data_IF_336100243861
#
_entry.id   IF_336100243861
#
_cell.length_a   1.000
_cell.length_b   1.000
_cell.length_c   1.000
_cell.angle_alpha   90.00
_cell.angle_beta   90.00
_cell.angle_gamma   90.00
#
_symmetry.space_group_name_H-M   'P 1'
#
loop_
_entity.id
_entity.type
_entity.pdbx_description
1 polymer ?
#
# COMPACT_ATOMS: atom_id res chain seq x y z
N UNK A 1 -6.76 13.35 2.75
CA UNK A 1 -6.51 12.85 1.47
C UNK A 1 -6.86 11.45 0.86
N UNK A 2 -6.91 10.92 2.45
CA UNK A 2 -7.10 9.07 2.00
C UNK A 2 -8.07 8.73 2.64
N UNK A 3 -9.01 9.21 2.71
CA UNK A 3 -10.74 8.89 1.95
C UNK A 3 -11.13 8.93 0.49
N UNK A 4 -10.79 9.82 -0.23
CA UNK A 4 -10.96 10.16 -1.74
C UNK A 4 -10.32 9.13 -2.47
N UNK A 5 -9.31 8.71 -2.11
CA UNK A 5 -8.47 7.69 -2.61
C UNK A 5 -8.81 6.36 -2.68
N UNK A 6 -9.74 6.46 -1.15
CA UNK A 6 -10.04 4.59 -0.71
C UNK A 6 -11.39 4.42 -1.81
N UNK A 7 -12.27 5.61 -1.78
CA UNK A 7 -13.43 5.53 -2.60
C UNK A 7 -13.07 5.64 -4.20
N UNK A 8 -12.54 6.06 -4.67
CA UNK A 8 -11.62 6.09 -6.07
C UNK A 8 -11.35 4.35 -6.33
N UNK A 9 -10.93 3.96 -5.61
CA UNK A 9 -10.80 2.41 -5.51
C UNK A 9 -11.39 1.75 -6.09
N UNK A 10 -12.61 1.64 -4.88
CA UNK A 10 -13.63 1.01 -4.95
C UNK A 10 -14.24 1.25 -6.26
N UNK A 11 -14.66 1.83 -6.61
CA UNK A 11 -15.42 2.52 -7.89
C UNK A 11 -14.43 2.29 -8.97
N UNK A 12 -13.34 2.07 -8.96
CA UNK A 12 -12.41 1.48 -10.13
C UNK A 12 -12.54 -0.40 -10.20
N UNK A 13 -12.96 -0.63 -8.93
CA UNK A 13 -13.03 -2.12 -9.08
C UNK A 13 -14.80 -2.40 -9.30
N UNK A 14 -15.55 -1.71 -9.14
CA UNK A 14 -16.89 -1.81 -9.85
C UNK A 14 -16.67 -1.67 -11.32
N UNK A 15 -16.33 -0.68 -11.76
CA UNK A 15 -16.25 -0.61 -13.25
C UNK A 15 -14.83 -1.35 -13.97
N UNK A 16 -14.41 -1.96 -13.43
CA UNK A 16 -13.51 -3.58 -13.90
C UNK A 16 -14.91 -5.06 -13.82
N UNK A 17 -15.48 -4.53 -12.73
CA UNK A 17 -16.48 -6.43 -12.66
C UNK A 17 -17.20 -5.78 -13.69
N UNK A 18 -17.94 -4.37 -14.27
CA UNK A 18 -18.98 -4.42 -15.23
C UNK A 18 -18.11 -4.81 -16.39
N UNK A 19 -16.92 -4.24 -16.64
CA UNK A 19 -16.43 -4.89 -17.78
C UNK A 19 -16.42 -5.90 -18.27
N UNK A 20 -15.46 -6.61 -16.99
CA UNK A 20 -16.30 -8.26 -17.35
C UNK A 20 -17.01 -8.91 -17.41
N UNK A 21 -18.42 -8.51 -16.86
CA UNK A 21 -19.74 -8.84 -17.20
C UNK A 21 -19.96 -8.60 -18.62
N UNK A 22 -19.99 -7.17 -19.39
CA UNK A 22 -20.01 -7.00 -20.34
C UNK A 22 -19.08 -7.69 -21.24
N UNK A 23 -18.26 -7.86 -21.25
CA UNK A 23 -17.13 -9.28 -22.29
C UNK A 23 -17.69 -10.72 -21.58
N UNK A 24 -18.51 -10.93 -21.11
CA UNK A 24 -19.08 -12.16 -20.55
C UNK A 24 -20.23 -12.40 -21.84
N UNK A 25 -21.32 -11.13 -21.03
CA UNK A 25 -22.70 -11.15 -21.88
C UNK A 25 -22.13 -10.92 -23.29
N UNK A 26 -21.30 -10.47 -24.54
CA UNK A 26 -20.90 -9.93 -25.31
C UNK A 26 -20.32 -11.35 -25.76
N UNK A 27 -19.50 -12.19 -25.07
CA UNK A 27 -18.98 -13.77 -25.88
C UNK A 27 -20.36 -14.64 -25.64
N UNK A 28 -21.25 -14.28 -24.73
CA UNK A 28 -22.30 -15.23 -24.77
C UNK A 28 -23.69 -15.45 -26.03
N UNK A 29 -23.42 -13.93 -26.24
CA UNK A 29 -24.65 -13.26 -27.22
C UNK A 29 -23.37 -13.79 -28.64
N UNK A 30 -22.98 -13.54 -28.55
CA UNK A 30 -21.43 -14.22 -29.98
C UNK A 30 -21.53 -15.85 -30.37
N UNK A 31 -21.66 -16.75 -29.30
CA UNK A 31 -21.72 -18.09 -29.43
C UNK A 31 -23.25 -18.34 -29.53
N UNK A 32 -24.09 -17.59 -29.52
CA UNK A 32 -25.61 -18.01 -29.47
C UNK A 32 -25.74 -17.60 -30.79
N UNK A 33 -25.18 -16.18 -31.18
CA UNK A 33 -25.71 -15.51 -32.59
C UNK A 33 -25.51 -16.52 -33.91
N UNK A 34 -23.91 -17.40 -33.25
CA UNK A 34 -23.38 -18.21 -34.45
C UNK A 34 -24.16 -19.23 -34.47
N UNK A 35 -24.79 -20.13 -33.02
CA UNK A 35 -25.66 -20.80 -33.27
C UNK A 35 -26.87 -21.10 -33.98
N UNK A 36 -27.70 -19.52 -33.74
CA UNK A 36 -28.78 -19.35 -34.64
C UNK A 36 -28.64 -18.63 -35.94
N UNK A 37 -27.23 -18.97 -37.07
CA UNK A 37 -27.19 -18.80 -38.08
C UNK A 37 -27.60 -16.88 -38.24
N UNK A 38 -27.58 -16.01 -37.18
CA UNK A 38 -28.28 -14.70 -37.32
C UNK A 38 -27.68 -13.64 -36.94
N UNK A 39 -26.57 -13.35 -38.29
CA UNK A 39 -25.95 -12.36 -38.44
C UNK A 39 -26.10 -10.86 -37.86
N UNK A 40 -27.20 -10.55 -37.68
CA UNK A 40 -27.19 -9.52 -37.12
C UNK A 40 -27.36 -8.79 -35.34
N UNK A 41 -27.03 -9.94 -34.88
CA UNK A 41 -27.11 -9.98 -33.53
C UNK A 41 -25.21 -10.34 -33.09
N UNK A 42 -24.62 -10.79 -34.37
CA UNK A 42 -22.94 -10.97 -34.15
C UNK A 42 -22.50 -9.54 -34.00
N UNK A 43 -22.89 -8.14 -34.81
CA UNK A 43 -22.38 -6.85 -34.90
C UNK A 43 -22.20 -6.76 -32.98
N UNK A 44 -23.37 -6.40 -32.64
CA UNK A 44 -23.66 -5.97 -31.13
C UNK A 44 -23.23 -6.89 -30.47
N UNK A 45 -23.02 -7.92 -30.59
CA UNK A 45 -21.86 -9.21 -29.39
C UNK A 45 -20.90 -8.76 -29.48
N UNK A 46 -20.11 -7.99 -30.76
CA UNK A 46 -18.72 -7.76 -30.81
C UNK A 46 -18.33 -6.96 -30.24
N UNK A 47 -19.20 -5.67 -30.75
CA UNK A 47 -19.45 -4.24 -29.88
C UNK A 47 -19.50 -4.32 -28.37
N UNK A 48 -19.97 -5.23 -27.73
CA UNK A 48 -20.58 -5.07 -26.13
C UNK A 48 -18.60 -5.91 -25.91
N UNK A 49 -18.49 -7.14 -26.38
CA UNK A 49 -17.12 -7.72 -25.93
C UNK A 49 -15.95 -7.01 -26.26
N UNK A 50 -15.93 -5.91 -27.38
CA UNK A 50 -14.56 -5.40 -27.47
C UNK A 50 -14.87 -3.72 -26.55
N UNK A 51 -15.94 -3.77 -26.28
CA UNK A 51 -16.10 -2.48 -25.19
C UNK A 51 -16.34 -2.85 -24.19
N UNK A 52 -16.53 -4.44 -23.85
CA UNK A 52 -15.97 -4.03 -22.27
C UNK A 52 -14.83 -4.73 -22.17
N UNK A 53 -13.82 -5.16 -23.03
CA UNK A 53 -12.58 -5.26 -22.95
C UNK A 53 -11.69 -4.05 -23.02
N UNK A 54 -12.09 -2.95 -23.81
CA UNK A 54 -11.82 -1.59 -23.62
C UNK A 54 -11.83 -0.56 -22.42
N UNK A 55 -13.21 -1.01 -22.00
CA UNK A 55 -13.45 -0.85 -20.38
C UNK A 55 -12.11 -0.88 -19.29
N UNK A 56 -11.67 -2.34 -19.18
CA UNK A 56 -11.53 -3.03 -18.63
C UNK A 56 -9.98 -2.64 -18.67
N UNK A 57 -9.24 -2.17 -20.21
CA UNK A 57 -8.10 -1.53 -20.04
C UNK A 57 -8.40 -0.01 -19.24
N UNK A 58 -9.20 0.79 -19.69
CA UNK A 58 -8.87 2.00 -18.74
C UNK A 58 -9.42 1.74 -17.49
N UNK A 59 -9.97 1.32 -17.23
CA UNK A 59 -9.63 0.77 -15.42
C UNK A 59 -8.62 0.35 -15.01
N UNK A 60 -7.74 -0.23 -15.64
CA UNK A 60 -6.45 -0.82 -15.12
C UNK A 60 -5.61 0.08 -15.51
N UNK A 61 -5.69 1.04 -16.64
CA UNK A 61 -4.83 2.39 -16.68
C UNK A 61 -5.29 3.19 -15.38
N UNK A 62 -6.39 3.41 -14.68
CA UNK A 62 -6.83 4.20 -13.79
C UNK A 62 -6.40 4.04 -12.91
N UNK A 63 -6.20 2.71 -12.38
CA UNK A 63 -5.70 2.42 -11.46
C UNK A 63 -3.82 2.19 -11.21
N UNK A 64 -3.14 2.32 -12.36
CA UNK A 64 -1.70 2.51 -12.24
C UNK A 64 -1.38 4.08 -11.95
N UNK A 65 -2.64 4.79 -12.27
CA UNK A 65 -2.29 6.21 -12.10
C UNK A 65 -2.72 6.84 -10.61
N UNK A 66 -3.84 5.95 -10.26
CA UNK A 66 -3.57 6.80 -8.45
C UNK A 66 -3.05 5.70 -7.92
N UNK A 67 -2.29 4.69 -8.28
CA UNK A 67 -0.86 3.50 -7.51
C UNK A 67 0.32 4.66 -7.15
N UNK A 68 0.53 5.46 -8.73
CA UNK A 68 1.63 6.32 -9.28
C UNK A 68 1.17 7.39 -8.42
N UNK A 69 0.15 8.16 -8.29
CA UNK A 69 0.05 9.42 -7.56
C UNK A 69 0.44 8.69 -5.84
N UNK A 70 -0.30 8.10 -5.62
CA UNK A 70 0.29 7.70 -3.76
C UNK A 70 1.60 7.42 -4.03
N UNK A 71 2.40 6.39 -4.66
CA UNK A 71 3.82 6.54 -4.75
C UNK A 71 4.31 8.02 -4.85
N UNK A 72 3.95 9.02 -5.66
CA UNK A 72 4.84 10.42 -5.53
C UNK A 72 4.38 11.21 -4.50
N UNK A 73 3.19 11.06 -3.62
CA UNK A 73 2.68 11.90 -2.66
C UNK A 73 3.56 11.59 -1.30
N UNK A 74 3.91 10.13 -1.42
CA UNK A 74 5.06 9.64 -0.58
C UNK A 74 6.33 9.93 -0.60
N UNK A 75 6.84 10.19 -2.14
CA UNK A 75 8.25 10.29 -2.24
C UNK A 75 8.66 12.12 -2.07
N UNK A 76 7.37 13.03 -2.47
CA UNK A 76 7.33 14.10 -1.84
C UNK A 76 7.55 14.34 0.12
N UNK A 77 6.45 13.83 0.62
CA UNK A 77 7.02 13.84 1.78
C UNK A 77 7.92 13.27 2.34
N UNK A 78 8.40 12.42 2.06
CA UNK A 78 9.78 12.10 2.17
C UNK A 78 10.89 12.94 2.16
N UNK A 79 11.12 13.66 0.70
CA UNK A 79 11.58 14.92 0.62
C UNK A 79 11.85 16.08 1.49
N UNK A 80 10.48 16.26 1.70
CA UNK A 80 9.85 17.23 2.95
C UNK A 80 10.79 17.02 4.08
N UNK A 81 10.20 15.67 4.87
CA UNK A 81 11.03 15.66 5.94
C UNK A 81 12.38 15.51 5.82
N UNK A 82 13.24 15.03 4.82
CA UNK A 82 14.85 15.41 4.79
C UNK A 82 15.07 16.67 4.92
N UNK A 83 14.34 17.31 3.94
CA UNK A 83 14.89 18.78 3.50
C UNK A 83 14.53 19.77 5.15
N UNK A 84 13.70 19.42 5.55
CA UNK A 84 13.40 19.85 7.59
C UNK A 84 13.97 19.58 8.18
N UNK A 85 14.84 18.37 8.10
CA UNK A 85 15.80 17.64 8.89
C UNK A 85 17.52 18.48 8.83
N UNK A 86 17.72 18.41 7.28
CA UNK A 86 18.50 19.42 6.72
C UNK A 86 18.39 20.96 7.41
N UNK A 87 17.63 21.42 7.40
CA UNK A 87 17.11 22.65 7.79
C UNK A 87 17.51 22.97 9.20
N UNK A 88 17.40 22.18 10.16
CA UNK A 88 17.49 22.39 11.58
C UNK A 88 19.01 22.87 11.74
N UNK A 89 19.22 24.23 11.88
CA UNK A 89 20.10 25.36 12.52
C UNK A 89 20.77 23.67 13.65
N UNK A 90 21.96 23.56 13.34
CA UNK A 90 22.77 22.98 14.49
C UNK A 90 22.54 24.13 15.65
N UNK A 91 21.83 23.42 16.41
CA UNK A 91 21.53 24.44 17.99
C UNK A 91 22.82 23.90 18.65
N UNK A 92 23.23 25.19 19.02
CA UNK A 92 25.07 25.33 19.70
C UNK A 92 24.69 24.52 20.61
N UNK A 93 26.05 23.78 20.39
CA UNK A 93 26.80 22.84 21.51
C UNK A 93 26.08 23.72 22.89
N UNK A 94 25.20 23.60 24.45
CA UNK A 94 25.44 23.86 25.11
C UNK A 94 26.91 23.09 25.76
N UNK A 95 27.78 23.76 25.86
CA UNK A 95 29.36 23.37 26.91
C UNK A 95 28.20 23.62 28.23
N UNK A 96 27.22 22.65 28.51
CA UNK A 96 26.43 22.30 30.19
C UNK A 96 28.22 21.65 30.60
N UNK A 97 28.96 22.42 31.07
CA UNK A 97 29.45 21.55 32.11
C UNK A 97 29.45 20.37 32.94
N UNK A 98 30.79 19.32 32.79
CA UNK A 98 31.00 18.52 33.64
C UNK A 98 29.78 18.73 35.17
N UNK A 99 29.47 17.87 35.23
CA UNK A 99 28.27 17.44 36.48
C UNK A 99 27.03 16.60 36.86
N UNK A 100 27.84 14.94 36.62
CA UNK A 100 26.75 14.20 37.69
C UNK A 100 25.45 13.89 36.78
N UNK A 101 25.38 13.12 35.73
CA UNK A 101 24.34 12.24 35.58
C UNK A 101 24.73 10.83 35.45
N UNK A 102 23.69 10.04 36.41
CA UNK A 102 24.18 8.44 36.04
C UNK A 102 24.14 8.07 34.73
N UNK A 103 24.86 6.87 34.22
CA UNK A 103 24.69 6.36 32.62
C UNK A 103 23.34 5.73 33.08
N UNK A 104 22.24 6.32 31.95
CA UNK A 104 21.03 6.00 31.45
C UNK A 104 21.25 4.93 30.61
N UNK A 105 21.01 4.50 30.87
CA UNK A 105 21.30 2.76 30.11
C UNK A 105 20.46 2.65 28.49
N UNK A 106 20.46 1.91 27.69
CA UNK A 106 20.05 2.05 26.27
C UNK A 106 18.55 2.63 25.99
N UNK A 107 18.51 3.30 25.24
CA UNK A 107 17.46 4.11 25.14
C UNK A 107 15.71 3.32 24.19
N UNK A 108 15.06 2.60 25.58
CA UNK A 108 14.06 1.75 24.95
C UNK A 108 12.96 2.91 24.33
N UNK A 109 13.56 3.10 22.71
CA UNK A 109 12.60 3.86 22.09
C UNK A 109 11.41 3.06 21.61
N UNK A 110 9.98 3.51 22.34
CA UNK A 110 8.83 2.83 22.74
C UNK A 110 8.24 2.96 20.94
N UNK A 111 8.04 2.24 20.33
CA UNK A 111 7.65 1.99 18.91
C UNK A 111 5.99 1.92 19.28
N UNK A 112 4.78 2.76 18.36
CA UNK A 112 3.37 2.58 18.43
C UNK A 112 3.05 1.28 18.46
N UNK A 113 2.31 0.82 19.08
CA UNK A 113 1.77 -0.64 19.96
C UNK A 113 1.73 -2.04 18.14
N UNK A 114 1.59 -1.82 17.36
CA UNK A 114 1.98 -2.69 16.65
C UNK A 114 2.79 -2.53 15.51
N UNK A 115 4.19 -2.84 15.91
CA UNK A 115 5.35 -2.93 14.83
C UNK A 115 6.63 -3.01 15.78
N UNK A 116 7.26 -3.76 15.74
CA UNK A 116 8.56 -4.98 16.46
C UNK A 116 9.36 -3.99 15.62
N UNK A 117 10.44 -3.45 16.24
CA UNK A 117 11.55 -2.53 15.52
C UNK A 117 12.45 -3.81 15.24
N UNK A 118 12.85 -3.31 13.36
CA UNK A 118 14.18 -4.03 13.34
C UNK A 118 15.97 -3.76 13.37
N UNK A 119 16.66 -4.55 13.61
CA UNK A 119 18.26 -4.09 13.23
C UNK A 119 18.07 -3.93 11.72
N UNK A 120 19.52 -3.15 11.73
CA UNK A 120 20.22 -3.13 10.18
C UNK A 120 20.24 -4.07 9.28
N UNK A 121 20.00 -5.63 9.73
CA UNK A 121 20.29 -6.69 9.34
C UNK A 121 18.45 -7.62 8.61
N UNK A 122 17.43 -6.91 9.47
CA UNK A 122 16.10 -6.95 8.95
C UNK A 122 15.40 -7.40 10.12
N UNK A 123 16.43 -7.82 11.08
CA UNK A 123 15.73 -8.86 12.24
C UNK A 123 15.12 -8.53 13.44
N UNK A 124 13.65 -8.44 13.48
CA UNK A 124 12.83 -8.19 14.53
C UNK A 124 13.92 -8.14 16.20
N UNK A 125 13.62 -6.92 16.79
CA UNK A 125 13.98 -7.02 18.07
C UNK A 125 13.36 -6.60 18.94
N UNK A 126 12.82 -7.42 20.13
CA UNK A 126 12.14 -7.50 21.50
C UNK A 126 13.14 -7.56 22.51
N UNK A 127 13.58 -6.53 23.47
CA UNK A 127 13.96 -6.19 24.53
C UNK A 127 15.54 -6.22 24.04
N UNK A 128 16.26 -7.51 24.43
CA UNK A 128 17.57 -7.25 24.28
C UNK A 128 17.97 -8.58 23.18
N UNK A 129 16.83 -9.47 23.14
CA UNK A 129 16.82 -10.01 22.23
C UNK A 129 16.52 -9.77 20.56
N UNK A 130 16.99 -10.73 19.45
CA UNK A 130 16.91 -10.40 17.57
C UNK A 130 16.10 -11.72 17.44
N UNK A 131 15.29 -11.36 16.66
CA UNK A 131 14.42 -12.70 16.06
C UNK A 131 14.93 -12.66 14.27
N UNK A 132 14.96 -13.43 13.60
CA UNK A 132 14.64 -13.50 12.50
C UNK A 132 13.23 -13.57 11.45
N UNK A 133 12.72 -14.26 12.52
CA UNK A 133 11.16 -14.58 12.61
C UNK A 133 9.78 -12.99 13.07
N UNK A 134 9.14 -12.91 12.34
CA UNK A 134 8.09 -11.98 13.21
C UNK A 134 6.96 -12.54 14.10
N UNK A 135 6.87 -14.39 13.85
CA UNK A 135 6.47 -15.22 14.78
C UNK A 135 6.46 -15.38 16.03
N UNK A 136 8.35 -15.46 16.20
CA UNK A 136 8.67 -15.81 17.34
C UNK A 136 8.79 -14.56 17.97
N UNK A 137 8.90 -13.18 17.44
CA UNK A 137 9.44 -11.67 17.91
C UNK A 137 8.23 -11.35 18.51
N UNK A 138 6.63 -12.26 17.99
CA UNK A 138 5.60 -11.42 18.28
C UNK A 138 5.23 -12.28 19.97
N UNK A 139 5.53 -13.36 20.30
CA UNK A 139 5.54 -14.46 20.92
C UNK A 139 6.39 -13.85 22.47
N UNK A 140 7.57 -13.84 22.09
CA UNK A 140 8.50 -13.09 23.12
C UNK A 140 7.82 -11.78 23.52
N UNK A 141 7.38 -10.63 23.02
CA UNK A 141 6.55 -9.59 22.96
C UNK A 141 5.48 -9.70 24.15
N UNK A 142 4.98 -11.19 23.96
CA UNK A 142 3.58 -11.52 24.78
C UNK A 142 3.88 -11.98 25.64
N UNK A 143 5.20 -12.28 26.22
CA UNK A 143 5.86 -13.08 27.27
C UNK A 143 5.87 -12.23 27.88
N UNK A 144 7.16 -11.06 27.11
CA UNK A 144 7.92 -10.25 28.28
C UNK A 144 6.34 -9.07 29.05
N UNK A 145 4.99 -9.29 28.36
CA UNK A 145 3.88 -8.28 29.09
C UNK A 145 3.63 -9.08 30.04
N UNK A 146 3.85 -10.12 30.54
CA UNK A 146 3.28 -10.94 31.87
C UNK A 146 4.02 -11.13 33.11
N UNK A 147 5.38 -10.42 32.66
CA UNK A 147 6.29 -10.75 34.02
C UNK A 147 6.29 -9.29 34.34
#
# INVERSE_FOLDING_TARGET
MTRSLSTARVFLVFFEIVGWIAVAVGAFLLLWAFAQSSPQYLVAAVCLLLGGLVQVVFTQIARAQVETAENSALAVDLLRNIYSTLQRPASPLEHGTEGSRPMVGPATYRAPANRIPKNSAGHYVVGEQTFVNLAEAQQALKLSRRS
#
